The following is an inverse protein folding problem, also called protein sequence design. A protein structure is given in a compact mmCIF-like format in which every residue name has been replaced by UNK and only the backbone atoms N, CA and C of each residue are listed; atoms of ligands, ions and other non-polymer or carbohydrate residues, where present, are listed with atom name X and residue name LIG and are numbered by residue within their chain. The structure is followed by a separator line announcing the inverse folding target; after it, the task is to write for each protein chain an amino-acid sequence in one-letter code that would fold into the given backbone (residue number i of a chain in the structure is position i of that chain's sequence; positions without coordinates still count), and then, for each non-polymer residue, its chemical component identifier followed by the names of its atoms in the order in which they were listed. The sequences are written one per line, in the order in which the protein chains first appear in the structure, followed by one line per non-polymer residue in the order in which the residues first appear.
data_IF_880228859561
#
_entry.id   IF_880228859561
#
_cell.length_a   1.000
_cell.length_b   1.000
_cell.length_c   1.000
_cell.angle_alpha   90.00
_cell.angle_beta   90.00
_cell.angle_gamma   90.00
#
_symmetry.space_group_name_H-M   'P 1'
#
loop_
_entity.id
_entity.type
_entity.pdbx_description
1 polymer ?
#
# COMPACT_ATOMS: atom_id res chain seq x y z
N UNK A 1 -21.79 12.76 10.89
CA UNK A 1 -21.38 12.63 10.56
C UNK A 1 -21.08 11.80 9.54
N UNK A 2 -20.66 11.34 9.21
CA UNK A 2 -20.78 11.30 8.84
C UNK A 2 -20.14 10.14 8.79
N UNK A 3 -20.37 9.80 8.60
CA UNK A 3 -19.61 8.45 8.26
C UNK A 3 -19.08 7.92 7.12
N UNK A 4 -17.76 8.03 7.08
CA UNK A 4 -16.63 7.91 6.34
C UNK A 4 -16.23 6.22 6.64
N UNK A 5 -16.80 5.85 5.53
CA UNK A 5 -16.55 4.24 5.11
C UNK A 5 -15.46 3.88 5.32
N UNK A 6 -14.71 3.15 6.27
CA UNK A 6 -13.32 2.80 6.32
C UNK A 6 -13.02 1.53 5.28
N UNK A 7 -12.21 1.64 4.36
CA UNK A 7 -11.79 0.43 4.01
C UNK A 7 -10.87 -0.52 4.67
N UNK A 8 -11.15 -1.24 4.50
CA UNK A 8 -10.49 -2.96 5.07
C UNK A 8 -9.43 -3.41 4.17
N UNK A 9 -8.32 -3.63 4.58
CA UNK A 9 -7.17 -3.87 3.38
C UNK A 9 -6.53 -4.71 4.29
N UNK A 10 -5.52 -5.35 3.52
CA UNK A 10 -4.46 -6.46 4.17
C UNK A 10 -3.08 -5.52 3.36
N UNK A 11 -1.99 -5.64 5.14
CA UNK A 11 -0.77 -5.00 4.38
C UNK A 11 0.24 -6.05 4.92
N UNK A 12 0.98 -7.16 4.49
CA UNK A 12 1.97 -8.16 5.48
C UNK A 12 1.02 -9.20 5.71
N UNK A 13 -0.23 -9.26 5.29
CA UNK A 13 -0.99 -10.10 6.17
C UNK A 13 -1.49 -9.69 7.40
N UNK A 14 -1.38 -8.43 7.75
CA UNK A 14 -2.27 -7.38 9.27
C UNK A 14 -3.33 -6.43 7.90
N UNK A 15 -3.79 -6.75 9.13
CA UNK A 15 -5.31 -5.71 8.82
C UNK A 15 -5.33 -4.29 8.97
N UNK A 16 -5.34 -3.46 8.07
CA UNK A 16 -5.81 -2.02 8.21
C UNK A 16 -6.70 -1.28 7.38
N UNK A 17 -7.69 -0.55 8.37
CA UNK A 17 -8.20 0.08 8.18
C UNK A 17 -7.95 1.42 7.44
N UNK A 18 -8.40 1.90 6.60
CA UNK A 18 -7.93 3.27 5.83
C UNK A 18 -9.16 4.08 6.13
N UNK A 19 -9.34 5.23 6.56
CA UNK A 19 -10.48 6.36 6.96
C UNK A 19 -11.16 6.72 5.09
N UNK A 20 -10.45 6.15 3.87
CA UNK A 20 -10.96 6.78 2.67
C UNK A 20 -10.08 6.21 1.63
N UNK A 21 -10.03 5.82 0.63
CA UNK A 21 -9.08 5.44 -0.64
C UNK A 21 -8.12 6.05 -0.71
N UNK A 22 -6.55 5.77 -0.65
CA UNK A 22 -5.80 6.69 -0.54
C UNK A 22 -4.76 5.84 -2.33
N UNK A 23 -3.66 6.63 -2.29
CA UNK A 23 -2.97 5.41 -3.06
C UNK A 23 -2.27 5.01 -2.41
N UNK A 24 -1.39 3.92 -3.40
CA UNK A 24 -0.41 2.94 -2.97
C UNK A 24 0.78 3.74 -2.14
N UNK A 25 1.12 5.03 -3.15
CA UNK A 25 2.32 5.98 -2.34
C UNK A 25 2.34 6.30 -1.13
N UNK A 26 1.11 7.03 -0.78
CA UNK A 26 0.59 7.69 0.34
C UNK A 26 0.76 6.53 1.60
N UNK A 27 0.26 5.48 1.03
CA UNK A 27 -0.06 4.40 2.17
C UNK A 27 1.94 3.69 2.66
N UNK A 28 2.38 3.71 1.68
CA UNK A 28 4.02 3.69 1.90
C UNK A 28 4.41 4.65 2.62
N UNK A 29 4.44 6.02 2.31
CA UNK A 29 4.88 7.09 2.99
C UNK A 29 4.39 6.99 4.41
N UNK A 30 3.12 6.71 4.62
CA UNK A 30 2.42 6.78 5.95
C UNK A 30 2.95 6.02 6.87
N UNK A 31 3.34 4.36 6.24
CA UNK A 31 3.85 3.58 7.37
C UNK A 31 5.57 3.94 7.39
N UNK A 32 6.22 4.90 6.18
CA UNK A 32 7.27 5.26 6.71
C UNK A 32 8.41 4.16 6.18
N UNK A 33 8.02 3.87 4.98
CA UNK A 33 9.03 2.72 4.39
C UNK A 33 9.64 3.51 3.59
N UNK A 34 11.15 2.91 3.17
CA UNK A 34 11.63 3.53 2.11
C UNK A 34 11.10 3.07 0.50
N UNK A 35 10.41 4.06 -0.10
CA UNK A 35 9.40 3.75 -0.91
C UNK A 35 10.91 3.20 -1.86
N UNK A 36 11.89 3.88 -2.03
CA UNK A 36 13.06 3.28 -3.38
C UNK A 36 13.16 1.90 -2.71
N UNK A 37 13.37 1.87 -1.75
CA UNK A 37 14.00 0.35 -1.44
C UNK A 37 13.07 -1.18 -0.92
N UNK A 38 12.23 -0.71 -1.38
CA UNK A 38 10.43 -1.92 -0.94
C UNK A 38 10.31 -1.97 -2.42
N UNK A 39 10.00 -3.52 -2.92
CA UNK A 39 8.96 -3.73 -3.55
C UNK A 39 7.67 -3.93 -3.05
N UNK A 40 6.38 -3.42 -3.80
CA UNK A 40 5.02 -3.45 -3.93
C UNK A 40 4.79 -4.56 -4.68
N UNK A 41 3.46 -5.35 -3.75
CA UNK A 41 2.74 -6.35 -4.84
C UNK A 41 1.04 -5.80 -4.45
N UNK A 42 0.57 -5.88 -5.24
CA UNK A 42 -1.12 -5.72 -4.87
C UNK A 42 -2.00 -7.13 -5.67
N UNK A 43 -2.46 -7.56 -4.40
CA UNK A 43 -3.07 -8.26 -5.28
C UNK A 43 -2.44 -9.81 -5.95
N UNK A 44 -1.18 -10.01 -5.44
CA UNK A 44 -0.15 -10.83 -6.53
C UNK A 44 0.33 -10.38 -7.50
N UNK A 45 0.61 -8.56 -7.67
CA UNK A 45 0.74 -8.08 -8.89
C UNK A 45 2.11 -7.52 -8.19
N UNK A 46 3.62 -7.57 -9.08
CA UNK A 46 4.05 -6.10 -8.79
C UNK A 46 3.98 -4.97 -9.14
N UNK A 47 4.13 -4.43 -8.46
CA UNK A 47 3.92 -2.74 -9.39
C UNK A 47 5.05 -2.10 -9.36
N UNK A 48 4.77 -1.10 -10.88
CA UNK A 48 5.60 -0.52 -11.34
C UNK A 48 5.36 0.92 -10.31
N UNK A 49 7.10 1.31 -10.18
CA UNK A 49 7.26 1.80 -9.15
C UNK A 49 7.07 3.58 -9.34
N UNK A 50 7.16 3.66 -10.30
CA UNK A 50 6.53 4.67 -11.13
C UNK A 50 5.33 5.36 -11.42
N UNK A 51 4.32 4.44 -10.76
CA UNK A 51 3.26 4.31 -11.03
C UNK A 51 2.00 4.50 -9.81
N UNK A 52 2.76 4.18 -8.15
CA UNK A 52 2.63 4.28 -7.31
C UNK A 52 1.46 5.16 -6.87
N UNK A 53 1.64 6.66 -7.37
CA UNK A 53 0.85 7.55 -6.86
C UNK A 53 -0.26 7.65 -7.45
N UNK A 54 -0.64 6.20 -8.60
CA UNK A 54 -1.91 6.59 -9.25
C UNK A 54 -2.69 5.60 -9.16
N UNK A 55 -2.11 3.98 -8.10
CA UNK A 55 -2.31 3.29 -8.12
C UNK A 55 -3.80 3.46 -6.63
N UNK A 56 -4.80 3.20 -6.58
CA UNK A 56 -5.53 3.57 -5.61
C UNK A 56 -5.86 2.51 -5.02
N UNK A 57 -5.59 2.37 -3.45
CA UNK A 57 -6.52 1.26 -2.45
C UNK A 57 -7.52 0.66 -2.66
N UNK A 58 -7.83 -0.01 -2.70
CA UNK A 58 -9.27 -0.56 -2.80
C UNK A 58 -10.27 -1.31 -1.93
N UNK A 59 -11.29 -1.49 -1.14
CA UNK A 59 -11.47 -2.12 -0.31
C UNK A 59 -11.17 -4.41 -0.66
N UNK A 60 -10.92 -4.52 0.82
CA UNK A 60 -10.14 -6.03 0.46
C UNK A 60 -8.69 -6.45 -0.25
N UNK A 61 -8.07 -5.41 -0.48
CA UNK A 61 -6.75 -5.29 -1.23
C UNK A 61 -5.86 -6.25 -0.34
N UNK A 62 -5.12 -6.90 -0.66
CA UNK A 62 -3.99 -7.34 -0.35
C UNK A 62 -2.47 -7.05 -1.02
N UNK A 63 -2.02 -6.46 0.35
CA UNK A 63 -0.84 -5.38 -0.31
C UNK A 63 0.80 -6.14 0.67
N UNK A 64 1.81 -6.48 -0.22
CA UNK A 64 2.57 -7.05 0.05
C UNK A 64 3.82 -6.33 -0.31
N UNK A 65 4.72 -5.47 0.49
CA UNK A 65 6.15 -4.87 0.66
C UNK A 65 7.04 -5.49 1.06
N UNK A 66 8.05 -5.53 0.75
CA UNK A 66 9.69 -6.35 0.84
C UNK A 66 10.73 -5.68 0.28
N UNK A 67 11.22 -5.45 1.40
CA UNK A 67 12.80 -4.71 1.57
C UNK A 67 13.37 -5.28 0.81
N UNK A 68 14.28 -4.43 -0.20
CA UNK A 68 15.45 -4.79 -0.96
C UNK A 68 16.72 -5.20 0.03
N UNK A 69 17.07 -6.26 0.19
CA UNK A 69 18.80 -6.08 0.65
C UNK A 69 19.84 -5.98 0.38
N UNK A 70 20.61 -5.05 0.54
CA UNK A 70 21.88 -4.43 -0.63
C UNK A 70 21.66 -3.83 -1.51
N UNK A 71 20.97 -3.37 -1.75
CA UNK A 71 20.79 -2.68 -2.43
C UNK A 71 21.18 -1.99 -4.05
N UNK A 72 21.22 -2.39 -3.94
CA UNK A 72 21.05 -2.12 -4.76
C UNK A 72 21.34 -0.96 -5.53
#
# INVERSE_FOLDING_TARGET
MKNKNKIKIKVNGKKILLSESETIEKLVKRLKLPIKKVAIELNRKILDKNRLDKVKIKKNDKIEIVHFIGGG
#
